data_IF_701739222469
#
_entry.id   IF_701739222469
#
_cell.length_a   1.000
_cell.length_b   1.000
_cell.length_c   1.000
_cell.angle_alpha   90.00
_cell.angle_beta   90.00
_cell.angle_gamma   90.00
#
_symmetry.space_group_name_H-M   'P 1'
#
loop_
_entity.id
_entity.type
_entity.pdbx_description
1 polymer ?
#
# COMPACT_ATOMS: atom_id res chain seq x y z
N UNK A 1 -5.10 2.44 3.30
CA UNK A 1 -4.62 3.15 4.35
C UNK A 1 -3.34 3.53 4.77
N UNK A 2 -2.36 3.74 3.65
CA UNK A 2 -0.81 4.05 3.10
C UNK A 2 -1.36 5.89 3.25
N UNK A 3 -2.47 6.04 2.44
CA UNK A 3 -2.68 6.91 1.99
C UNK A 3 -2.91 7.91 2.74
N UNK A 4 -4.55 7.44 3.22
CA UNK A 4 -5.29 8.41 4.11
C UNK A 4 -4.06 8.59 5.61
N UNK A 5 -3.34 7.66 5.83
CA UNK A 5 -2.45 8.24 6.96
C UNK A 5 -1.52 9.19 7.00
N UNK A 6 -0.68 9.51 5.31
CA UNK A 6 -0.14 10.48 4.58
C UNK A 6 -1.16 11.83 4.86
N UNK A 7 -2.54 11.88 4.49
CA UNK A 7 -2.85 13.04 4.97
C UNK A 7 -3.58 13.64 6.39
N UNK A 8 -3.28 14.53 6.73
CA UNK A 8 -3.31 15.38 8.19
C UNK A 8 -4.80 15.24 8.32
N UNK A 9 -5.51 14.72 9.06
CA UNK A 9 -6.96 15.10 9.61
C UNK A 9 -7.87 13.69 9.11
N UNK A 10 -7.88 12.96 8.32
CA UNK A 10 -8.45 11.57 8.15
C UNK A 10 -8.65 10.94 9.24
N UNK A 11 -9.89 10.28 9.11
CA UNK A 11 -10.05 8.96 10.13
C UNK A 11 -8.90 8.39 10.43
N UNK A 12 -8.32 7.53 9.45
CA UNK A 12 -7.34 6.72 9.33
C UNK A 12 -6.03 7.58 10.15
N UNK A 13 -5.49 8.55 9.64
CA UNK A 13 -4.62 9.68 10.02
C UNK A 13 -4.60 9.94 12.18
N UNK A 14 -5.81 10.24 11.80
CA UNK A 14 -5.95 10.45 13.55
C UNK A 14 -6.38 9.07 14.22
N UNK A 15 -6.71 8.37 13.97
CA UNK A 15 -6.41 6.96 14.87
C UNK A 15 -4.78 6.69 14.93
N UNK A 16 -3.95 6.98 14.28
CA UNK A 16 -2.52 6.85 13.49
C UNK A 16 -1.92 7.64 14.55
N UNK A 17 -2.45 8.49 15.24
CA UNK A 17 -1.87 9.34 16.42
C UNK A 17 -1.36 11.20 15.53
N UNK A 18 -2.38 11.43 14.05
CA UNK A 18 -2.42 12.48 14.02
C UNK A 18 -1.01 12.81 13.27
N UNK A 19 -1.24 14.20 12.44
CA UNK A 19 0.10 14.88 12.20
C UNK A 19 0.60 14.42 10.85
N UNK A 20 1.60 14.73 10.19
CA UNK A 20 2.69 14.43 9.02
C UNK A 20 3.08 13.32 9.70
N UNK A 21 2.75 11.93 8.45
CA UNK A 21 3.22 10.39 8.70
C UNK A 21 3.20 9.87 7.27
N UNK A 22 4.43 9.99 6.81
CA UNK A 22 5.14 9.31 5.57
C UNK A 22 4.68 7.67 5.39
N UNK A 23 4.43 7.02 6.88
CA UNK A 23 4.64 5.72 7.18
C UNK A 23 3.96 5.37 8.13
N UNK A 24 2.84 4.06 7.96
CA UNK A 24 2.24 3.70 9.31
C UNK A 24 2.47 2.21 9.40
N UNK A 25 2.34 1.80 11.00
CA UNK A 25 2.44 0.00 10.83
C UNK A 25 0.78 -0.45 11.55
N UNK A 26 0.11 -0.92 10.76
CA UNK A 26 -1.32 -1.09 11.02
C UNK A 26 -1.26 -2.70 11.24
N UNK A 27 -2.33 -2.77 12.84
CA UNK A 27 -2.75 -4.27 13.01
C UNK A 27 -3.65 -4.90 11.96
N UNK A 28 -3.81 -5.96 11.28
CA UNK A 28 -4.83 -6.73 10.63
C UNK A 28 -4.78 -8.22 11.21
N UNK A 29 -6.49 -8.77 10.76
CA UNK A 29 -6.59 -9.84 11.70
C UNK A 29 -5.18 -11.23 11.72
N UNK A 30 -4.41 -11.36 10.61
CA UNK A 30 -3.33 -12.14 10.41
C UNK A 30 -2.04 -11.41 10.83
N UNK A 31 -1.90 -10.26 11.06
CA UNK A 31 -0.61 -9.46 12.12
C UNK A 31 -0.14 -8.61 11.83
N UNK A 32 0.68 -7.47 11.13
CA UNK A 32 0.96 -6.39 11.21
C UNK A 32 1.41 -5.96 10.05
N UNK A 33 0.64 -4.70 9.13
CA UNK A 33 1.73 -4.56 8.03
C UNK A 33 2.09 -2.85 8.11
N UNK A 34 3.23 -2.88 7.36
CA UNK A 34 3.56 -1.53 7.64
C UNK A 34 3.71 -0.87 5.93
N UNK A 35 2.56 0.40 5.55
CA UNK A 35 2.34 1.01 4.99
C UNK A 35 2.88 2.17 4.73
N UNK A 36 3.36 2.99 3.24
CA UNK A 36 3.44 4.43 3.28
C UNK A 36 2.87 4.79 2.19
N UNK A 37 3.10 6.57 2.34
CA UNK A 37 2.92 6.86 1.06
C UNK A 37 3.03 8.56 1.40
N UNK A 38 3.43 9.43 -0.21
CA UNK A 38 3.50 10.48 -0.16
C UNK A 38 2.40 11.27 -0.33
N UNK A 39 2.11 12.74 0.36
CA UNK A 39 0.65 12.60 -0.30
C UNK A 39 1.19 14.34 -0.02
N UNK A 40 0.78 15.28 -1.18
CA UNK A 40 0.96 16.67 -0.93
C UNK A 40 0.04 17.86 -1.79
N UNK A 41 -0.38 18.23 -0.86
CA UNK A 41 -1.55 19.56 -0.75
C UNK A 41 -1.39 20.36 -1.58
N UNK A 42 -1.72 20.92 -2.67
CA UNK A 42 -1.95 21.42 -3.80
C UNK A 42 -3.18 22.58 -3.93
N UNK A 43 -2.81 24.12 -3.21
CA UNK A 43 -4.25 24.36 -3.22
C UNK A 43 -5.56 23.86 -2.70
N UNK A 44 -5.47 23.20 -1.84
CA UNK A 44 -6.87 22.29 -0.97
C UNK A 44 -6.78 21.05 -1.85
N UNK A 45 -6.25 20.48 -2.74
CA UNK A 45 -6.12 19.32 -3.18
C UNK A 45 -5.43 18.48 -3.03
N UNK A 46 -5.18 17.51 -2.45
CA UNK A 46 -4.72 16.45 -1.90
C UNK A 46 -4.13 15.34 -3.01
N UNK A 47 -2.60 15.46 -3.65
CA UNK A 47 -2.33 14.61 -4.72
C UNK A 47 -1.38 13.32 -3.83
N UNK A 48 -2.00 12.27 -4.34
CA UNK A 48 -0.50 10.79 -3.67
C UNK A 48 0.49 11.09 -4.61
N UNK A 49 1.40 11.10 -4.37
CA UNK A 49 3.07 10.98 -5.57
C UNK A 49 3.10 9.70 -5.39
N UNK A 50 3.28 8.90 -4.42
CA UNK A 50 3.73 7.89 -3.87
C UNK A 50 2.90 7.13 -3.13
N UNK A 51 3.16 5.66 -3.93
CA UNK A 51 2.47 4.50 -2.18
C UNK A 51 3.66 3.41 -2.42
N UNK A 52 3.83 3.34 -1.21
CA UNK A 52 5.20 2.17 -0.66
C UNK A 52 5.17 1.03 0.41
N UNK A 53 4.99 0.01 0.24
CA UNK A 53 4.83 -1.39 0.65
C UNK A 53 6.35 -2.28 0.43
N UNK A 54 6.03 -3.06 1.65
CA UNK A 54 7.25 -4.08 1.08
C UNK A 54 6.01 -5.58 0.83
N UNK A 55 6.97 -6.34 0.06
CA UNK A 55 7.00 -7.97 -0.70
C UNK A 55 7.57 -8.91 -0.70
N UNK A 56 7.76 -9.98 -0.98
CA UNK A 56 8.20 -10.87 -1.30
C UNK A 56 7.74 -11.57 -2.75
N UNK A 57 8.76 -12.47 -2.83
CA UNK A 57 8.69 -13.43 -3.97
C UNK A 57 9.53 -14.05 -4.12
N UNK A 58 9.12 -15.67 -4.76
CA UNK A 58 10.00 -16.94 -4.94
C UNK A 58 9.67 -17.39 -6.20
N UNK A 59 10.22 -18.25 -6.20
CA UNK A 59 9.52 -19.19 -7.35
C UNK A 59 8.52 -20.27 -6.95
N UNK A 60 8.00 -21.08 -7.62
CA UNK A 60 7.12 -22.20 -6.71
C UNK A 60 7.04 -23.10 -7.67
N UNK A 61 7.51 -23.36 -9.30
CA UNK A 61 7.85 -24.03 -10.00
C UNK A 61 8.46 -23.41 -11.09
N UNK A 62 9.14 -23.94 -11.49
CA UNK A 62 10.04 -23.51 -13.13
C UNK A 62 9.85 -24.92 -14.31
N UNK A 63 9.62 -24.14 -15.58
CA UNK A 63 8.78 -25.36 -16.39
C UNK A 63 8.19 -25.10 -17.58
N UNK A 64 7.76 -25.90 -18.59
CA UNK A 64 6.80 -25.39 -19.46
C UNK A 64 5.45 -25.89 -19.11
N UNK A 65 4.43 -25.07 -19.16
CA UNK A 65 2.75 -25.37 -19.03
C UNK A 65 2.33 -25.65 -20.11
N UNK A 66 1.98 -27.05 -20.08
CA UNK A 66 1.14 -27.08 -21.78
C UNK A 66 -0.66 -27.29 -22.10
N UNK A 67 -0.76 -27.07 -22.86
CA UNK A 67 -2.13 -26.90 -23.11
C UNK A 67 -3.06 -27.32 -24.68
N UNK A 68 -3.85 -27.77 -24.67
CA UNK A 68 -4.02 -28.15 -25.92
C UNK A 68 -3.95 -27.51 -27.47
N UNK A 69 -3.63 -28.14 -28.58
CA UNK A 69 -3.94 -27.34 -29.42
C UNK A 69 -4.33 -26.11 -30.31
N UNK A 70 -5.29 -26.05 -29.78
CA UNK A 70 -6.57 -25.77 -30.46
C UNK A 70 -7.20 -24.46 -29.74
N UNK A 71 -6.84 -24.01 -28.69
CA UNK A 71 -6.57 -23.30 -27.64
C UNK A 71 -6.03 -21.56 -27.68
N UNK A 72 -5.76 -21.14 -29.40
CA UNK A 72 -5.10 -20.11 -28.99
C UNK A 72 -5.54 -19.77 -30.88
#
# INVERSE_FOLDING_TARGET
IGAAAAVPGTLVNLAAGGGERQAVTFGHPSGTLKVGAEAIDKDGEWTVLKAVMSRSARILMEGNVRIPSDCF
#
